data_IF_761326199297
#
_entry.id   IF_761326199297
#
_cell.length_a   1.000
_cell.length_b   1.000
_cell.length_c   1.000
_cell.angle_alpha   90.00
_cell.angle_beta   90.00
_cell.angle_gamma   90.00
#
_symmetry.space_group_name_H-M   'P 1'
#
loop_
_entity.id
_entity.type
_entity.pdbx_description
1 polymer ?
#
# COMPACT_ATOMS: atom_id res chain seq x y z
N UNK A 1 -7.45 14.71 -8.85
CA UNK A 1 -6.06 14.90 -8.31
C UNK A 1 -5.56 13.13 -8.72
N UNK A 2 -4.43 13.17 -9.04
CA UNK A 2 -4.42 11.74 -8.69
C UNK A 2 -4.11 11.06 -7.42
N UNK A 3 -4.45 10.13 -6.78
CA UNK A 3 -4.56 9.51 -5.66
C UNK A 3 -3.53 8.18 -5.56
N UNK A 4 -3.08 7.90 -4.50
CA UNK A 4 -2.79 6.43 -4.40
C UNK A 4 -3.56 5.33 -4.68
N UNK A 5 -4.97 5.31 -4.01
CA UNK A 5 -5.53 4.62 -4.92
C UNK A 5 -5.86 4.09 -6.30
N UNK A 6 -5.79 4.87 -6.87
CA UNK A 6 -5.58 4.89 -8.39
C UNK A 6 -4.39 4.64 -8.68
N UNK A 7 -3.12 4.43 -8.14
CA UNK A 7 -1.95 4.04 -8.73
C UNK A 7 -1.77 2.49 -8.33
N UNK A 8 -2.05 2.23 -7.00
CA UNK A 8 -1.99 1.00 -6.49
C UNK A 8 -2.88 -0.02 -7.32
N UNK A 9 -4.01 0.13 -8.46
CA UNK A 9 -4.74 -0.47 -9.14
C UNK A 9 -3.72 -0.92 -10.07
N UNK A 10 -2.61 -0.05 -10.67
CA UNK A 10 -1.25 -0.12 -11.44
C UNK A 10 -0.30 -1.16 -11.08
N UNK A 11 -0.10 -0.63 -9.67
CA UNK A 11 0.71 -1.32 -8.35
C UNK A 11 0.89 -2.74 -8.14
N UNK A 12 -0.75 -2.98 -8.26
CA UNK A 12 -0.67 -4.30 -7.70
C UNK A 12 -1.17 -5.18 -8.49
N UNK A 13 -0.87 -4.68 -9.80
CA UNK A 13 -1.55 -5.82 -11.36
C UNK A 13 -0.14 -6.78 -11.24
N UNK A 14 -0.32 -7.97 -11.69
CA UNK A 14 0.70 -9.15 -12.00
C UNK A 14 0.97 -8.87 -13.11
N UNK A 15 0.66 -8.12 -14.19
CA UNK A 15 1.27 -7.74 -15.25
C UNK A 15 2.62 -7.25 -15.52
N UNK A 16 2.12 -6.04 -14.89
CA UNK A 16 3.10 -5.05 -14.69
C UNK A 16 4.35 -5.68 -13.75
N UNK A 17 3.60 -5.83 -12.31
CA UNK A 17 4.85 -6.66 -11.42
C UNK A 17 5.70 -7.51 -11.85
N UNK A 18 5.25 -8.26 -12.93
CA UNK A 18 5.70 -9.50 -13.32
C UNK A 18 6.48 -9.05 -14.78
N UNK A 19 6.52 -7.61 -14.99
CA UNK A 19 6.92 -6.99 -15.84
C UNK A 19 8.77 -7.19 -15.82
N UNK A 20 9.02 -7.17 -15.15
CA UNK A 20 11.01 -7.50 -14.53
C UNK A 20 11.35 -8.44 -15.75
N UNK A 21 10.30 -9.59 -15.41
CA UNK A 21 11.19 -10.45 -16.54
C UNK A 21 11.24 -10.27 -17.79
N UNK A 22 10.76 -9.11 -18.72
CA UNK A 22 10.68 -9.00 -19.89
C UNK A 22 11.71 -8.45 -19.85
N UNK A 23 13.12 -7.58 -18.44
CA UNK A 23 14.09 -6.94 -18.47
C UNK A 23 15.18 -8.23 -19.15
N UNK A 24 14.94 -8.91 -18.81
CA UNK A 24 15.85 -10.33 -18.82
C UNK A 24 15.53 -11.05 -20.34
N UNK A 25 14.51 -11.37 -20.58
CA UNK A 25 14.21 -12.53 -21.58
C UNK A 25 14.31 -11.25 -23.03
N UNK A 26 13.94 -10.06 -23.07
CA UNK A 26 14.05 -9.17 -24.04
C UNK A 26 15.41 -9.09 -24.92
N UNK A 27 16.24 -9.16 -23.90
CA UNK A 27 17.96 -9.01 -24.50
C UNK A 27 18.09 -10.39 -24.64
N UNK A 28 17.77 -11.18 -24.23
CA UNK A 28 18.21 -12.91 -24.94
C UNK A 28 17.89 -13.36 -26.26
N UNK A 29 16.05 -12.70 -26.04
CA UNK A 29 15.98 -13.18 -27.38
C UNK A 29 16.28 -12.04 -28.58
N UNK A 30 16.87 -10.73 -28.29
CA UNK A 30 17.15 -10.11 -29.70
C UNK A 30 18.27 -10.13 -29.85
N UNK A 31 19.30 -10.88 -28.57
CA UNK A 31 20.85 -11.43 -28.72
C UNK A 31 20.66 -12.28 -29.77
N UNK A 32 19.54 -13.38 -29.53
CA UNK A 32 19.32 -14.91 -29.82
C UNK A 32 19.24 -14.71 -31.80
N UNK A 33 18.07 -14.02 -31.50
CA UNK A 33 17.34 -13.10 -33.20
C UNK A 33 18.10 -12.67 -33.95
N UNK A 34 19.65 -11.87 -33.46
CA UNK A 34 20.58 -11.05 -34.06
C UNK A 34 21.55 -11.95 -34.61
N UNK A 35 21.45 -13.15 -34.23
CA UNK A 35 22.57 -14.59 -34.77
C UNK A 35 22.31 -14.75 -35.59
N UNK A 36 20.70 -14.67 -35.92
CA UNK A 36 20.19 -15.63 -37.33
C UNK A 36 19.98 -14.48 -38.53
N UNK A 37 20.66 -14.92 -39.44
CA UNK A 37 20.80 -14.09 -40.80
C UNK A 37 19.50 -13.76 -41.29
N UNK A 38 18.84 -13.07 -40.93
CA UNK A 38 17.61 -12.17 -42.41
C UNK A 38 18.27 -11.89 -43.61
N UNK A 39 17.55 -12.64 -44.27
CA UNK A 39 16.30 -13.50 -44.33
C UNK A 39 16.85 -14.90 -43.87
N UNK A 40 15.95 -15.66 -43.31
CA UNK A 40 17.01 -17.10 -43.22
C UNK A 40 16.66 -18.04 -44.75
N UNK A 41 17.49 -18.69 -45.46
CA UNK A 41 17.25 -18.65 -47.15
C UNK A 41 17.28 -20.38 -46.79
N UNK A 42 15.91 -20.94 -47.33
CA UNK A 42 15.89 -22.54 -46.77
C UNK A 42 15.27 -22.85 -48.07
N UNK A 43 16.16 -24.58 -48.78
CA UNK A 43 16.18 -24.41 -49.93
C UNK A 43 15.75 -26.18 -49.70
N UNK A 44 13.99 -25.90 -50.23
CA UNK A 44 13.01 -27.28 -50.12
C UNK A 44 12.57 -27.44 -51.59
N UNK A 45 13.15 -28.93 -51.69
CA UNK A 45 12.41 -29.44 -52.80
C UNK A 45 12.99 -28.28 -54.64
N UNK A 46 14.02 -27.63 -54.01
CA UNK A 46 14.75 -27.13 -55.22
C UNK A 46 14.16 -25.40 -55.21
N UNK A 47 13.24 -25.22 -54.03
CA UNK A 47 12.28 -23.69 -54.63
C UNK A 47 13.04 -22.91 -53.13
N UNK A 48 13.62 -22.07 -53.45
CA UNK A 48 14.09 -21.01 -52.08
C UNK A 48 12.75 -20.29 -51.07
N UNK A 49 12.59 -20.83 -50.27
CA UNK A 49 11.92 -20.09 -49.31
C UNK A 49 12.68 -19.24 -48.35
N UNK A 50 12.08 -17.66 -48.67
CA UNK A 50 12.89 -16.57 -47.85
C UNK A 50 12.29 -16.39 -46.37
N UNK A 51 12.19 -16.88 -45.00
CA UNK A 51 12.07 -16.33 -43.64
C UNK A 51 12.47 -14.96 -43.41
N UNK A 52 11.77 -14.24 -43.34
CA UNK A 52 12.22 -12.76 -42.83
C UNK A 52 11.90 -12.66 -41.48
N UNK A 53 13.07 -12.51 -40.53
CA UNK A 53 13.41 -12.79 -39.00
C UNK A 53 13.10 -11.46 -38.63
N UNK A 54 12.52 -10.91 -38.98
CA UNK A 54 12.00 -9.15 -38.39
C UNK A 54 10.60 -8.86 -37.55
N UNK A 55 10.76 -8.96 -36.55
CA UNK A 55 9.97 -8.87 -35.52
C UNK A 55 9.21 -7.52 -35.86
N UNK A 56 7.81 -7.54 -35.95
CA UNK A 56 6.66 -6.96 -36.47
C UNK A 56 6.84 -5.03 -35.13
N UNK A 57 7.45 -5.55 -34.34
CA UNK A 57 7.78 -4.53 -33.32
C UNK A 57 8.43 -3.84 -33.03
N UNK A 58 9.03 -2.58 -32.54
CA UNK A 58 10.14 -2.05 -31.88
C UNK A 58 10.42 -2.85 -30.33
N UNK A 59 11.71 -3.99 -30.43
CA UNK A 59 11.49 -4.74 -29.01
C UNK A 59 12.42 -4.06 -27.93
N UNK A 60 13.11 -2.21 -28.37
CA UNK A 60 13.81 -1.66 -27.50
C UNK A 60 12.74 -0.10 -27.06
N UNK A 61 11.61 -0.10 -27.81
CA UNK A 61 10.17 0.04 -26.74
C UNK A 61 9.58 -0.75 -26.09
N UNK A 62 9.52 -1.87 -26.09
CA UNK A 62 9.20 -2.83 -25.40
C UNK A 62 10.08 -2.94 -24.02
N UNK A 63 11.62 -3.05 -24.31
CA UNK A 63 12.29 -3.02 -23.14
C UNK A 63 12.15 -2.15 -21.85
N UNK A 64 12.16 -0.75 -22.85
CA UNK A 64 11.79 0.49 -22.08
C UNK A 64 10.55 0.49 -21.31
N UNK A 65 9.90 0.20 -21.90
CA UNK A 65 8.23 0.06 -21.29
C UNK A 65 8.07 -0.98 -20.14
N UNK A 66 8.99 -2.19 -20.13
CA UNK A 66 9.03 -2.73 -18.57
C UNK A 66 10.47 -2.33 -17.85
N UNK A 67 11.35 -1.86 -18.33
CA UNK A 67 12.18 -0.83 -17.32
C UNK A 67 11.26 -0.18 -16.56
N UNK A 68 10.21 1.11 -17.37
CA UNK A 68 9.89 2.37 -16.79
C UNK A 68 8.52 1.32 -15.59
N UNK A 69 8.21 0.19 -15.94
CA UNK A 69 7.07 -0.31 -14.84
C UNK A 69 7.94 -0.60 -13.79
N UNK A 70 9.15 -1.08 -14.08
CA UNK A 70 9.50 -2.26 -13.34
C UNK A 70 10.12 -0.81 -12.17
N UNK A 71 10.64 0.40 -12.72
CA UNK A 71 11.08 1.42 -11.65
C UNK A 71 9.71 1.93 -10.69
N UNK A 72 8.89 1.83 -11.58
CA UNK A 72 7.32 2.85 -11.39
C UNK A 72 6.73 1.52 -10.03
N UNK A 73 6.85 0.34 -10.20
CA UNK A 73 6.43 -0.44 -8.98
C UNK A 73 7.39 -0.75 -8.11
N UNK A 74 8.94 -0.36 -7.90
CA UNK A 74 10.16 -0.57 -6.93
C UNK A 74 9.32 1.04 -6.27
N UNK A 75 8.79 2.14 -6.87
CA UNK A 75 9.06 3.43 -6.43
C UNK A 75 7.67 3.71 -5.31
N UNK A 76 6.69 2.50 -6.31
CA UNK A 76 5.58 2.43 -5.51
C UNK A 76 5.49 1.90 -4.43
N UNK A 77 6.50 0.64 -4.13
CA UNK A 77 6.19 -0.25 -2.90
C UNK A 77 6.99 0.41 -2.30
N UNK A 78 8.08 1.08 -1.96
CA UNK A 78 9.24 2.05 -1.04
C UNK A 78 7.67 3.34 -0.71
N UNK A 79 7.74 3.84 -1.53
CA UNK A 79 6.65 5.30 -1.94
C UNK A 79 5.00 5.02 -0.66
N UNK A 80 4.58 4.38 -1.26
CA UNK A 80 3.00 4.06 -1.22
C UNK A 80 3.13 3.53 0.13
N UNK A 81 1.99 4.24 1.19
CA UNK A 81 1.24 3.79 2.45
C UNK A 81 1.14 2.22 2.57
N UNK A 82 1.54 1.69 3.54
CA UNK A 82 1.31 0.44 3.73
C UNK A 82 -0.18 0.24 3.48
N UNK A 83 -1.19 0.78 4.23
CA UNK A 83 -2.53 1.13 4.32
C UNK A 83 -3.01 0.87 2.94
N UNK A 84 -2.46 1.68 2.12
CA UNK A 84 -3.05 1.79 0.50
C UNK A 84 -2.57 0.49 0.07
N UNK A 85 -1.58 0.14 0.12
CA UNK A 85 -0.34 -1.37 -0.45
C UNK A 85 -1.58 -2.55 -0.16
N UNK A 86 -1.88 -2.83 1.11
CA UNK A 86 -2.48 -3.84 1.89
C UNK A 86 -4.04 -3.95 2.20
N UNK A 87 -4.71 -2.97 1.78
CA UNK A 87 -6.08 -2.83 1.85
C UNK A 87 -6.33 -2.21 0.58
N UNK A 88 -7.49 -2.35 0.01
CA UNK A 88 -8.50 -2.35 -1.21
C UNK A 88 -9.17 -0.75 -0.66
N UNK A 89 -9.80 -1.76 0.46
CA UNK A 89 -11.17 -1.38 1.10
C UNK A 89 -11.46 -1.56 2.68
N UNK A 90 -11.95 -1.00 3.54
CA UNK A 90 -12.56 -1.11 4.81
C UNK A 90 -12.84 -2.56 4.66
N UNK A 91 -13.86 -3.39 3.65
CA UNK A 91 -14.23 -5.05 4.00
C UNK A 91 -13.17 -5.83 3.36
N UNK A 92 -11.84 -5.58 3.02
CA UNK A 92 -10.83 -6.54 2.97
C UNK A 92 -10.03 -5.90 4.21
N UNK A 93 -10.13 -5.08 4.62
CA UNK A 93 -9.59 -4.84 6.09
C UNK A 93 -10.10 -5.60 7.50
N UNK A 94 -11.48 -5.69 7.19
CA UNK A 94 -12.02 -6.82 8.31
C UNK A 94 -11.82 -8.41 8.07
N UNK A 95 -11.60 -8.34 6.60
CA UNK A 95 -11.41 -9.54 6.25
C UNK A 95 -9.71 -10.57 6.77
N UNK A 96 -9.10 -9.14 6.46
CA UNK A 96 -7.68 -9.90 7.03
C UNK A 96 -7.84 -9.83 8.51
N UNK A 97 -8.93 -9.77 9.48
CA UNK A 97 -8.95 -9.59 10.88
C UNK A 97 -8.14 -8.41 11.67
N UNK A 98 -8.23 -6.96 11.14
CA UNK A 98 -7.67 -5.81 11.34
C UNK A 98 -8.56 -5.30 12.37
N UNK A 99 -7.52 -4.84 13.30
CA UNK A 99 -8.53 -3.86 14.46
C UNK A 99 -7.47 -2.56 14.42
N UNK A 100 -8.04 -1.66 15.43
CA UNK A 100 -8.08 -0.61 15.67
C UNK A 100 -6.16 -0.43 15.78
N UNK A 101 -5.51 -1.26 16.42
CA UNK A 101 -4.11 -1.27 16.84
C UNK A 101 -3.50 -1.46 15.10
N UNK A 102 -3.80 -2.11 14.19
CA UNK A 102 -3.29 -1.64 12.56
C UNK A 102 -3.77 -0.55 12.59
N UNK A 103 -4.68 0.39 12.53
CA UNK A 103 -5.13 1.71 12.01
C UNK A 103 -4.03 2.82 12.70
N UNK A 104 -4.02 2.44 14.01
CA UNK A 104 -2.38 3.47 14.79
C UNK A 104 -1.17 3.55 13.90
N UNK A 105 -0.90 1.90 13.82
CA UNK A 105 0.76 1.07 13.66
C UNK A 105 0.26 1.72 11.66
N UNK A 106 -0.58 1.91 11.06
CA UNK A 106 -0.53 2.44 9.68
C UNK A 106 -0.10 4.34 9.62
N UNK A 107 -0.64 4.82 10.84
CA UNK A 107 -1.25 6.25 10.96
C UNK A 107 0.59 6.41 11.77
N UNK A 108 1.12 5.91 12.43
CA UNK A 108 2.20 5.78 12.90
C UNK A 108 3.27 5.73 11.79
N UNK A 109 3.21 4.94 11.26
CA UNK A 109 4.20 4.47 9.97
C UNK A 109 4.43 5.86 9.29
N UNK A 110 2.80 6.16 9.19
CA UNK A 110 2.95 8.19 8.10
C UNK A 110 3.46 9.34 8.82
N UNK A 111 4.15 8.85 10.25
CA UNK A 111 4.70 10.07 11.21
C UNK A 111 3.29 11.17 12.10
N UNK A 112 2.10 10.77 11.96
CA UNK A 112 0.68 11.23 12.17
C UNK A 112 1.12 11.41 13.35
N UNK A 113 1.15 12.39 13.87
CA UNK A 113 1.13 12.58 15.04
C UNK A 113 0.22 12.76 16.52
N UNK A 114 0.03 12.39 17.31
CA UNK A 114 -0.96 12.05 18.20
C UNK A 114 -2.37 13.40 19.08
N UNK A 115 -1.54 14.78 18.21
CA UNK A 115 -2.33 15.92 18.46
C UNK A 115 -3.63 15.22 16.96
N UNK A 116 -3.57 14.38 15.73
CA UNK A 116 -4.05 14.38 14.60
C UNK A 116 -5.18 13.29 14.94
N UNK A 117 -4.68 12.18 15.96
CA UNK A 117 -5.40 11.11 16.17
C UNK A 117 -6.75 12.00 17.01
N UNK A 118 -6.03 12.92 18.23
CA UNK A 118 -7.15 13.29 19.06
C UNK A 118 -8.28 13.90 18.43
N UNK A 119 -7.73 14.65 17.15
CA UNK A 119 -8.54 16.01 16.48
C UNK A 119 -9.50 14.85 15.93
N UNK A 120 -9.18 14.06 15.62
CA UNK A 120 -10.22 13.10 14.95
C UNK A 120 -11.07 12.14 15.99
N UNK A 121 -10.54 12.32 16.82
CA UNK A 121 -11.43 11.13 17.90
C UNK A 121 -10.83 9.95 18.44
N UNK A 122 -9.94 9.98 18.13
CA UNK A 122 -8.90 8.28 18.13
C UNK A 122 -7.95 8.79 19.77
N UNK A 123 -7.88 9.59 20.24
CA UNK A 123 -7.18 10.20 21.45
C UNK A 123 -7.89 10.22 22.63
N UNK A 124 -9.21 9.65 22.90
CA UNK A 124 -10.22 9.41 24.49
C UNK A 124 -10.65 8.09 24.32
N UNK A 125 -10.32 7.50 23.00
CA UNK A 125 -10.50 5.65 23.23
C UNK A 125 -9.44 5.15 24.70
N UNK A 126 -10.07 5.34 25.85
CA UNK A 126 -9.30 5.35 26.73
C UNK A 126 -8.69 3.27 26.55
N UNK A 127 -9.04 2.54 25.75
CA UNK A 127 -8.44 1.52 25.41
C UNK A 127 -6.63 1.37 24.85
N UNK A 128 -5.97 0.76 25.63
CA UNK A 128 -4.80 0.16 25.89
C UNK A 128 -3.52 1.47 26.38
N UNK A 129 -3.18 1.54 27.34
CA UNK A 129 -2.11 1.19 28.00
C UNK A 129 -2.20 1.67 29.26
N UNK A 130 -2.01 0.64 30.21
CA UNK A 130 -2.42 0.58 31.78
C UNK A 130 -0.97 1.75 32.46
N UNK A 131 -0.08 2.02 31.43
CA UNK A 131 0.88 2.99 31.71
C UNK A 131 0.63 4.30 31.91
N UNK A 132 -0.37 4.93 31.26
CA UNK A 132 -1.23 5.97 31.00
C UNK A 132 -1.68 6.20 32.55
N UNK A 133 -2.22 5.35 32.66
CA UNK A 133 -3.30 5.49 34.09
C UNK A 133 -2.52 5.14 35.30
N UNK A 134 -1.42 4.38 35.16
CA UNK A 134 -0.43 4.33 36.35
C UNK A 134 0.51 5.45 36.81
N UNK A 135 0.74 6.75 35.72
CA UNK A 135 1.04 8.12 35.50
C UNK A 135 0.20 8.79 36.06
N UNK A 136 -0.69 9.28 35.68
CA UNK A 136 -2.06 9.55 36.39
C UNK A 136 -2.20 9.60 38.04
N UNK A 137 -2.16 8.35 38.47
CA UNK A 137 -1.93 7.56 39.62
C UNK A 137 -1.43 7.73 40.39
N UNK A 138 -0.06 7.83 39.65
CA UNK A 138 0.79 8.53 40.59
C UNK A 138 1.49 9.85 40.95
N UNK A 139 0.95 10.74 40.32
CA UNK A 139 0.69 12.19 39.98
C UNK A 139 -0.33 12.50 41.43
N UNK A 140 -1.18 11.98 41.26
CA UNK A 140 -2.05 12.03 42.31
C UNK A 140 -2.19 11.58 43.76
N UNK A 141 -1.48 10.72 43.60
CA UNK A 141 -0.78 9.90 44.93
C UNK A 141 0.50 11.07 45.70
N UNK A 142 1.33 11.56 44.22
CA UNK A 142 2.57 12.40 45.44
C UNK A 142 1.66 13.90 45.44
N UNK A 143 0.51 14.37 45.70
CA UNK A 143 0.03 15.89 45.96
C UNK A 143 -0.86 15.06 47.18
N UNK A 144 -1.26 14.05 47.49
CA UNK A 144 -1.92 13.85 48.62
C UNK A 144 -0.73 13.30 49.76
N UNK A 145 0.43 13.89 49.32
CA UNK A 145 1.52 13.49 50.83
C UNK A 145 1.86 14.37 51.86
N UNK A 146 1.37 16.16 51.78
CA UNK A 146 1.21 16.82 52.55
C UNK A 146 -0.23 16.65 53.49
N UNK A 147 -0.04 16.11 54.40
CA UNK A 147 -1.05 15.89 55.84
C UNK A 147 -2.00 14.72 55.55
N UNK A 148 -1.54 13.76 55.54
CA UNK A 148 -1.88 12.77 56.95
C UNK A 148 -1.41 11.73 56.74
N UNK A 149 -1.39 10.70 58.13
CA UNK A 149 -0.92 9.24 58.15
C UNK A 149 -2.44 8.37 58.03
N UNK A 150 -2.48 8.19 56.48
CA UNK A 150 -3.80 7.36 56.09
C UNK A 150 -2.82 6.16 55.52
N UNK A 151 -3.51 5.26 56.37
CA UNK A 151 -3.31 3.90 56.00
C UNK A 151 -3.58 3.41 54.59
N UNK A 152 -2.06 2.91 54.81
CA UNK A 152 -1.59 2.41 53.15
C UNK A 152 -2.38 1.60 52.38
N UNK A 153 -3.08 0.40 53.45
CA UNK A 153 -3.64 -0.40 53.22
C UNK A 153 -5.10 -0.31 53.10
N UNK A 154 -5.99 0.79 52.98
CA UNK A 154 -6.95 1.51 52.67
C UNK A 154 -7.03 1.87 51.37
N UNK A 155 -5.93 2.92 50.99
CA UNK A 155 -5.79 3.75 50.14
C UNK A 155 -5.40 2.34 48.70
N UNK A 156 -5.13 1.41 49.21
CA UNK A 156 -4.49 0.54 48.16
C UNK A 156 -5.61 -0.67 48.00
N UNK A 157 -6.81 -0.57 48.87
CA UNK A 157 -8.16 -1.27 48.28
C UNK A 157 -9.51 -0.33 47.52
N UNK A 158 -8.91 1.15 48.28
CA UNK A 158 -10.22 1.92 47.22
C UNK A 158 -9.45 2.45 46.25
N UNK A 159 -8.34 2.22 45.36
CA UNK A 159 -7.78 2.24 44.19
C UNK A 159 -7.57 0.59 43.28
N UNK A 160 -7.66 -0.45 43.95
CA UNK A 160 -8.20 -1.38 43.46
C UNK A 160 -10.03 -1.48 43.25
N UNK A 161 -10.55 -1.14 44.19
CA UNK A 161 -11.98 -1.01 43.72
C UNK A 161 -12.43 0.15 42.71
N UNK A 162 -11.99 0.81 42.65
CA UNK A 162 -11.65 2.25 41.46
C UNK A 162 -11.46 1.62 40.44
N UNK A 163 -10.25 0.98 40.07
CA UNK A 163 -10.03 0.05 38.82
C UNK A 163 -10.87 -0.85 38.85
N UNK A 164 -11.64 -1.51 39.66
CA UNK A 164 -12.41 -2.73 39.31
C UNK A 164 -13.49 -2.18 38.55
N UNK A 165 -14.24 -1.20 39.16
CA UNK A 165 -15.09 -0.31 38.85
C UNK A 165 -15.42 0.36 37.70
N UNK A 166 -13.77 0.96 37.43
CA UNK A 166 -13.96 1.54 35.70
C UNK A 166 -13.67 0.38 34.87
N UNK A 167 -12.85 -0.59 35.06
CA UNK A 167 -12.99 -1.44 34.39
C UNK A 167 -13.84 -2.44 34.32
N UNK A 168 -15.12 -2.38 35.28
CA UNK A 168 -16.47 -2.73 34.92
C UNK A 168 -17.25 -2.00 34.09
N UNK A 169 -16.99 -0.49 33.99
CA UNK A 169 -17.72 0.83 33.23
C UNK A 169 -17.52 0.53 31.95
N UNK A 170 -16.08 0.32 31.75
CA UNK A 170 -15.56 0.22 30.39
C UNK A 170 -16.21 -1.22 29.52
N UNK A 171 -15.94 -2.06 30.25
CA UNK A 171 -16.86 -3.39 29.67
C UNK A 171 -18.21 -3.58 29.82
N UNK A 172 -18.76 -2.35 30.23
CA UNK A 172 -20.30 -2.48 29.93
C UNK A 172 -20.82 -1.37 29.29
N UNK A 173 -20.04 -0.56 28.64
CA UNK A 173 -20.26 0.24 27.55
C UNK A 173 -19.73 -0.33 26.16
N UNK A 174 -19.77 -1.54 26.10
CA UNK A 174 -19.09 -2.11 24.66
C UNK A 174 -20.60 -1.84 23.84
N UNK A 175 -20.07 -1.09 23.03
CA UNK A 175 -21.19 -0.52 21.43
C UNK A 175 -21.57 -2.10 21.03
N UNK A 176 -22.74 -1.92 20.91
CA UNK A 176 -23.15 -3.10 20.16
C UNK A 176 -22.50 -3.54 18.69
N UNK A 177 -22.57 -4.30 17.86
CA UNK A 177 -21.04 -4.74 17.28
C UNK A 177 -21.11 -3.54 15.66
N UNK A 178 -22.87 -3.19 15.88
CA UNK A 178 -23.00 -2.07 14.46
C UNK A 178 -22.40 -0.92 14.55
N UNK A 179 -22.05 -0.17 15.57
CA UNK A 179 -21.73 1.09 16.53
C UNK A 179 -20.15 0.44 16.51
N UNK A 180 -19.84 -0.21 16.78
CA UNK A 180 -18.08 -0.77 17.05
C UNK A 180 -17.88 -0.75 15.52
N UNK A 181 -18.18 -1.55 14.50
CA UNK A 181 -17.78 -1.53 13.31
C UNK A 181 -17.99 -0.09 12.16
N UNK A 182 -18.93 0.64 12.68
CA UNK A 182 -19.44 2.34 12.39
C UNK A 182 -17.97 2.81 12.79
N UNK A 183 -17.80 3.10 13.85
CA UNK A 183 -16.49 3.71 14.70
C UNK A 183 -15.13 3.35 14.17
N UNK A 184 -14.57 1.87 13.49
CA UNK A 184 -13.49 1.09 12.95
C UNK A 184 -13.41 1.74 11.83
N UNK A 185 -14.73 1.81 11.02
CA UNK A 185 -15.25 2.25 9.21
C UNK A 185 -14.62 3.93 9.13
N UNK A 186 -15.05 4.79 10.01
CA UNK A 186 -14.93 5.93 10.28
C UNK A 186 -13.51 6.65 10.43
N UNK A 187 -13.09 5.80 11.33
CA UNK A 187 -11.31 5.75 11.52
C UNK A 187 -10.55 5.46 10.77
N UNK A 188 -11.08 3.62 9.73
CA UNK A 188 -10.13 3.45 9.00
C UNK A 188 -10.43 4.71 7.53
N UNK A 189 -11.26 5.18 7.18
CA UNK A 189 -11.51 6.27 6.09
C UNK A 189 -10.54 7.33 6.50
N UNK A 190 -10.71 8.14 7.77
CA UNK A 190 -10.01 9.10 8.22
C UNK A 190 -8.20 9.00 7.86
N UNK A 191 -7.75 7.73 8.19
CA UNK A 191 -6.36 7.50 8.11
C UNK A 191 -6.01 6.97 6.33
N UNK A 192 -6.82 6.42 5.41
CA UNK A 192 -6.84 5.84 4.35
C UNK A 192 -6.68 6.94 3.29
N UNK A 193 -7.90 8.51 3.63
CA UNK A 193 -8.29 9.25 2.60
C UNK A 193 -6.73 10.45 3.01
N UNK A 194 -6.23 10.35 3.98
CA UNK A 194 -4.81 11.04 4.96
C UNK A 194 -3.46 10.60 3.95
N UNK A 195 -3.81 8.81 3.71
CA UNK A 195 -2.43 8.15 3.29
C UNK A 195 -2.46 8.57 1.90
N UNK A 196 -4.15 8.19 1.02
CA UNK A 196 -4.03 8.74 -0.01
C UNK A 196 -3.64 9.73 -0.61
N UNK A 197 -3.64 10.74 -0.04
CA UNK A 197 -2.99 12.13 -0.49
C UNK A 197 -1.87 12.33 0.36
N UNK A 198 -1.01 11.54 0.83
CA UNK A 198 0.47 11.71 1.46
C UNK A 198 0.80 11.45 -0.20
N UNK A 199 2.54 12.20 0.26
CA UNK A 199 3.93 12.06 -0.53
C UNK A 199 3.30 12.70 -1.93
N UNK A 200 2.65 13.80 -2.36
CA UNK A 200 2.52 14.38 -3.58
C UNK A 200 3.62 14.27 -4.42
N UNK A 201 4.49 14.31 -4.12
CA UNK A 201 5.77 14.34 -5.34
C UNK A 201 6.12 12.94 -5.85
N UNK A 202 6.16 12.04 -4.93
CA UNK A 202 6.70 10.58 -5.03
C UNK A 202 5.54 9.96 -6.08
N UNK A 203 4.32 10.27 -5.56
CA UNK A 203 2.46 10.10 -6.55
C UNK A 203 2.69 10.58 -7.89
N UNK A 204 2.89 11.80 -7.99
CA UNK A 204 3.20 12.57 -9.76
C UNK A 204 4.07 11.61 -10.51
N UNK A 205 5.69 11.32 -10.04
CA UNK A 205 6.93 10.89 -10.29
C UNK A 205 6.62 9.22 -10.87
N UNK A 206 5.79 8.14 -9.81
CA UNK A 206 5.23 7.11 -10.29
C UNK A 206 4.32 6.85 -11.14
N UNK A 207 2.92 8.07 -10.93
CA UNK A 207 2.33 8.10 -12.48
C UNK A 207 2.39 8.38 -13.78
N UNK A 208 3.58 9.40 -13.55
CA UNK A 208 4.19 10.00 -14.91
C UNK A 208 5.13 8.33 -15.84
N UNK A 209 5.50 7.71 -14.52
CA UNK A 209 6.55 6.44 -15.25
C UNK A 209 5.26 5.36 -15.57
N UNK A 210 4.76 4.97 -14.63
CA UNK A 210 3.31 4.09 -15.30
C UNK A 210 2.46 4.69 -16.90
N UNK A 211 2.53 6.28 -16.93
CA UNK A 211 1.58 6.52 -18.16
C UNK A 211 2.67 6.63 -19.38
N UNK A 212 3.95 6.64 -18.94
CA UNK A 212 5.12 6.58 -20.08
C UNK A 212 5.03 5.33 -20.45
N UNK A 213 5.64 4.11 -19.40
CA UNK A 213 5.62 2.92 -19.88
C UNK A 213 4.02 1.98 -20.37
N UNK A 214 2.95 2.50 -20.33
CA UNK A 214 1.66 2.39 -21.01
C UNK A 214 1.90 2.86 -22.53
N UNK A 215 2.15 3.90 -22.55
CA UNK A 215 2.34 4.94 -23.95
C UNK A 215 3.23 4.18 -24.85
N UNK A 216 4.21 3.43 -24.36
CA UNK A 216 5.34 2.79 -25.07
C UNK A 216 5.08 1.24 -25.56
N UNK A 217 4.06 0.88 -24.71
CA UNK A 217 3.10 -0.54 -24.93
C UNK A 217 2.34 -0.17 -25.75
N UNK A 218 1.20 1.16 -25.85
CA UNK A 218 0.41 1.29 -26.78
C UNK A 218 1.36 1.43 -28.35
N UNK A 219 2.09 1.81 -28.11
CA UNK A 219 3.20 2.31 -29.53
C UNK A 219 3.70 1.07 -30.19
N UNK A 220 3.87 0.06 -29.18
CA UNK A 220 4.10 -1.59 -29.90
C UNK A 220 3.38 -2.52 -30.39
N UNK A 221 2.13 -2.13 -29.81
CA UNK A 221 1.09 -2.53 -30.44
C UNK A 221 0.41 -2.21 -31.61
N UNK A 222 0.48 -0.97 -31.33
CA UNK A 222 -0.28 -0.24 -32.49
C UNK A 222 0.87 -0.62 -33.68
N UNK A 223 2.42 -0.29 -33.88
CA UNK A 223 2.69 -0.92 -34.86
C UNK A 223 3.01 -2.34 -34.93
N UNK A 224 3.04 -3.34 -34.10
CA UNK A 224 2.53 -4.64 -34.38
C UNK A 224 1.26 -4.98 -35.14
N UNK A 225 0.34 -4.43 -34.93
CA UNK A 225 -0.91 -4.43 -35.72
C UNK A 225 -1.36 -3.33 -36.94
N UNK A 226 -0.39 -3.23 -37.92
CA UNK A 226 -0.04 -2.32 -38.99
C UNK A 226 0.68 -2.97 -39.36
N UNK A 227 1.75 -3.48 -39.09
CA UNK A 227 2.64 -4.15 -40.02
C UNK A 227 2.18 -5.63 -40.42
N UNK A 228 0.68 -5.87 -39.19
CA UNK A 228 0.34 -7.37 -39.81
C UNK A 228 -0.93 -6.75 -40.80
N UNK A 229 -1.44 -5.46 -40.81
CA UNK A 229 -2.53 -5.14 -41.71
C UNK A 229 -1.88 -4.93 -43.17
N UNK A 230 0.06 -4.49 -42.98
CA UNK A 230 0.07 -4.33 -44.56
C UNK A 230 0.49 -5.77 -44.92
N UNK A 231 0.47 -6.78 -44.51
CA UNK A 231 0.82 -7.94 -45.04
C UNK A 231 -0.63 -8.69 -45.77
N UNK A 232 -1.81 -8.21 -45.15
CA UNK A 232 -3.07 -8.58 -46.03
C UNK A 232 -3.16 -7.98 -47.41
#
# INVERSE_FOLDING_TARGET
MISWKSISIFGNSQLINRSYIYLFIVPIFAKLLSKLQSPLKFKIEGKIYELVLELPFSWTMFFASAFLFTIASILYYYAAPSIIKENKSFGTFLIDRKDIPHISNYAEGMGITRKWFVGIGMGEHEDFSPLVLFENLKHQSDELKEETVIDIEEIKKISNQKKLKVYKEVHRKRPPNEEKEEFMQSKFWSVYDYANSSKKTSRIICASLYGLGFAFILVVILQGAWTVLQMW
#
